data_IF_596021721033
#
_entry.id   IF_596021721033
#
_cell.length_a   1.000
_cell.length_b   1.000
_cell.length_c   1.000
_cell.angle_alpha   90.00
_cell.angle_beta   90.00
_cell.angle_gamma   90.00
#
_symmetry.space_group_name_H-M   'P 1'
#
loop_
_entity.id
_entity.type
_entity.pdbx_description
1 polymer ?
#
# COMPACT_ATOMS: atom_id res chain seq x y z
N UNK A 1 5.34 11.36 -6.30
CA UNK A 1 6.40 12.54 -5.27
C UNK A 1 5.48 13.08 -3.93
N UNK A 2 6.37 13.86 -3.31
CA UNK A 2 5.83 14.68 -2.51
C UNK A 2 4.89 16.10 -2.78
N UNK A 3 4.64 16.52 -1.65
CA UNK A 3 3.96 18.10 -2.12
C UNK A 3 4.89 19.26 -1.38
N UNK A 4 5.54 19.02 -0.58
CA UNK A 4 6.58 19.48 0.13
C UNK A 4 7.92 18.36 0.05
N UNK A 5 9.00 19.40 -0.30
CA UNK A 5 10.44 18.51 -0.01
C UNK A 5 11.05 18.94 1.56
N UNK A 6 10.83 18.10 2.24
CA UNK A 6 11.45 18.30 3.57
C UNK A 6 13.04 17.93 3.35
N UNK A 7 13.85 18.64 4.44
CA UNK A 7 15.14 18.63 3.97
C UNK A 7 16.22 17.23 3.88
N UNK A 8 15.60 16.42 4.46
CA UNK A 8 15.55 14.93 4.85
C UNK A 8 14.77 14.26 3.83
N UNK A 9 14.13 14.60 3.21
CA UNK A 9 13.14 13.51 2.61
C UNK A 9 13.10 11.97 2.06
N UNK A 10 12.83 11.30 2.25
CA UNK A 10 13.03 10.15 1.19
C UNK A 10 12.39 10.04 0.06
N UNK A 11 13.32 9.49 -1.47
CA UNK A 11 12.29 9.44 -2.58
C UNK A 11 11.51 8.47 -2.06
N UNK A 12 10.83 8.38 -3.49
CA UNK A 12 9.75 7.69 -3.82
C UNK A 12 10.40 6.41 -5.13
N UNK A 13 10.54 5.16 -4.30
CA UNK A 13 11.36 4.42 -5.23
C UNK A 13 9.71 2.91 -5.64
N UNK A 14 9.86 3.01 -6.76
CA UNK A 14 8.79 1.80 -7.52
C UNK A 14 10.00 1.10 -8.27
N UNK A 15 9.74 0.11 -7.94
CA UNK A 15 11.21 -0.94 -8.68
C UNK A 15 10.54 -1.44 -9.81
N UNK A 16 11.48 -2.77 -10.69
CA UNK A 16 10.60 -2.92 -12.00
C UNK A 16 9.19 -3.90 -11.86
N UNK A 17 8.84 -4.00 -12.85
CA UNK A 17 7.60 -4.84 -12.67
C UNK A 17 6.31 -4.49 -12.01
N UNK A 18 6.24 -3.48 -11.45
CA UNK A 18 5.21 -3.26 -10.47
C UNK A 18 4.02 -2.38 -11.73
N UNK A 19 3.10 -2.80 -10.82
CA UNK A 19 1.47 -2.65 -11.64
C UNK A 19 1.38 -1.62 -11.14
N UNK A 20 0.35 -0.05 -11.09
CA UNK A 20 -0.03 0.95 -11.03
C UNK A 20 -1.32 0.85 -11.38
N UNK A 21 -2.89 0.99 -10.49
CA UNK A 21 -3.77 1.30 -11.50
C UNK A 21 -4.29 2.91 -11.06
N UNK A 22 -4.82 3.12 -11.32
CA UNK A 22 -5.67 4.80 -11.60
C UNK A 22 -5.72 5.64 -10.45
N UNK A 23 -5.41 6.64 -10.42
CA UNK A 23 -5.58 7.22 -9.14
C UNK A 23 -5.16 6.79 -8.11
N UNK A 24 -4.00 6.34 -8.25
CA UNK A 24 -3.08 6.01 -6.97
C UNK A 24 -2.20 6.73 -6.67
N UNK A 25 -1.51 6.86 -5.56
CA UNK A 25 -0.84 8.33 -4.85
C UNK A 25 0.34 7.15 -4.09
N UNK A 26 1.50 8.13 -4.70
CA UNK A 26 2.95 6.93 -3.93
C UNK A 26 3.43 8.21 -3.57
N UNK A 27 4.01 8.31 -2.47
CA UNK A 27 4.51 10.25 -1.37
C UNK A 27 5.60 9.74 -1.52
N UNK A 28 6.35 10.68 -0.59
CA UNK A 28 7.94 10.42 -0.02
C UNK A 28 7.57 9.39 1.02
N UNK A 29 8.86 9.04 1.00
CA UNK A 29 9.05 7.87 2.00
C UNK A 29 8.49 6.56 2.14
N UNK A 30 7.91 6.29 0.78
CA UNK A 30 7.96 4.80 -0.09
C UNK A 30 8.34 3.97 -0.87
N UNK A 31 8.76 3.02 -0.57
CA UNK A 31 9.25 1.92 -1.42
C UNK A 31 8.33 0.83 -1.88
N UNK A 32 8.15 0.61 -2.95
CA UNK A 32 7.54 -0.37 -4.10
C UNK A 32 8.06 -1.40 -4.36
N UNK A 33 8.79 -2.45 -3.65
CA UNK A 33 9.39 -3.68 -4.38
C UNK A 33 8.91 -4.09 -5.76
N UNK A 34 9.99 -4.72 -6.27
CA UNK A 34 9.76 -5.46 -7.68
C UNK A 34 8.57 -6.11 -7.78
N UNK A 35 7.23 -6.43 -8.71
CA UNK A 35 6.47 -7.09 -9.09
C UNK A 35 4.60 -6.67 -8.21
N UNK A 36 5.34 -5.38 -7.12
CA UNK A 36 3.68 -5.59 -6.63
C UNK A 36 2.54 -5.19 -7.41
N UNK A 37 1.80 -5.14 -6.88
CA UNK A 37 0.73 -4.25 -7.88
C UNK A 37 -0.26 -3.69 -6.92
N UNK A 38 -0.42 -2.33 -6.97
CA UNK A 38 -1.43 -0.85 -6.38
C UNK A 38 -2.25 -0.87 -7.08
N UNK A 39 -3.55 -1.90 -6.64
CA UNK A 39 -4.82 -0.96 -7.35
C UNK A 39 -5.32 0.08 -7.44
N UNK A 40 -6.11 0.37 -7.85
CA UNK A 40 -6.85 2.06 -8.21
C UNK A 40 -7.59 2.19 -7.22
N UNK A 41 -7.32 4.04 -6.97
CA UNK A 41 -7.43 4.42 -5.83
C UNK A 41 -6.30 4.07 -4.45
N UNK A 42 -5.21 3.11 -4.20
CA UNK A 42 -4.05 2.64 -3.09
C UNK A 42 -3.57 4.07 -3.04
N UNK A 43 -3.91 4.50 -1.75
CA UNK A 43 -3.06 5.80 -1.59
C UNK A 43 -1.57 5.14 -0.37
N UNK A 44 -0.90 5.65 -0.30
CA UNK A 44 0.61 5.01 0.51
C UNK A 44 1.24 6.39 0.62
N UNK A 45 1.47 6.31 1.80
CA UNK A 45 2.55 7.62 2.65
C UNK A 45 3.41 7.10 3.44
N UNK A 46 4.88 7.14 3.91
CA UNK A 46 5.21 7.05 5.02
C UNK A 46 4.73 6.70 6.24
N UNK A 47 3.50 7.12 6.77
CA UNK A 47 2.78 6.93 7.82
C UNK A 47 1.55 6.13 7.73
N UNK A 48 1.45 5.72 6.57
CA UNK A 48 0.49 5.20 6.37
C UNK A 48 0.40 3.16 7.00
N UNK A 49 -0.22 2.39 7.47
CA UNK A 49 -0.20 1.57 8.01
C UNK A 49 -0.40 0.47 6.92
N UNK A 50 0.06 -0.48 6.57
CA UNK A 50 -0.64 -1.16 5.56
C UNK A 50 -0.60 -2.96 5.98
N UNK A 51 -1.57 -3.38 6.40
CA UNK A 51 -2.29 -4.49 6.76
C UNK A 51 -2.06 -5.46 5.53
N UNK A 52 -1.03 -6.81 6.32
CA UNK A 52 -0.68 -7.56 5.26
C UNK A 52 -1.53 -8.75 6.00
N UNK A 53 -2.82 -9.32 5.23
CA UNK A 53 -3.66 -10.72 5.55
C UNK A 53 -3.30 -11.64 5.09
N UNK A 54 -2.53 -12.05 4.52
CA UNK A 54 -1.48 -13.08 3.87
C UNK A 54 -0.78 -13.73 5.26
N UNK A 55 -0.16 -12.60 5.83
CA UNK A 55 1.21 -12.93 6.79
C UNK A 55 0.81 -12.71 8.20
N UNK A 56 -0.23 -11.88 8.31
CA UNK A 56 -1.12 -11.64 9.56
C UNK A 56 -0.19 -10.60 10.40
N UNK A 57 0.27 -9.54 9.72
CA UNK A 57 1.21 -8.45 10.43
C UNK A 57 0.80 -6.74 9.66
N UNK A 58 1.13 -6.02 10.06
CA UNK A 58 0.96 -4.86 10.05
C UNK A 58 2.20 -4.25 9.68
N UNK A 59 2.34 -3.61 8.71
CA UNK A 59 3.42 -3.29 7.91
C UNK A 59 3.50 -1.90 8.39
N UNK A 60 4.53 -1.09 8.81
CA UNK A 60 4.79 0.24 9.12
C UNK A 60 6.20 0.65 8.91
N UNK A 61 6.09 2.29 8.38
CA UNK A 61 7.63 2.81 8.79
C UNK A 61 8.56 2.53 10.06
N UNK A 62 9.48 2.39 10.24
CA UNK A 62 10.21 2.59 11.07
C UNK A 62 10.16 3.77 11.25
N UNK A 63 11.31 4.36 12.87
CA UNK A 63 11.83 6.04 12.66
C UNK A 63 13.08 6.10 11.90
N UNK A 64 12.84 6.98 11.00
CA UNK A 64 13.67 7.90 10.34
C UNK A 64 13.52 6.44 8.88
N UNK A 65 13.19 5.21 8.51
CA UNK A 65 13.14 4.42 7.28
C UNK A 65 11.84 5.13 6.60
N UNK A 66 11.74 4.30 5.97
CA UNK A 66 10.43 4.11 4.51
C UNK A 66 9.34 3.01 5.16
N UNK A 67 8.36 3.37 4.05
CA UNK A 67 7.23 2.73 4.48
C UNK A 67 7.98 1.30 2.83
N UNK A 68 7.57 0.29 2.96
CA UNK A 68 8.01 -0.57 2.35
C UNK A 68 6.88 -1.90 1.83
N UNK A 69 6.10 -2.06 -0.02
CA UNK A 69 5.45 -2.65 -0.08
C UNK A 69 5.97 -3.77 -0.59
N UNK A 70 5.99 -5.03 0.20
CA UNK A 70 7.08 -6.06 -0.03
C UNK A 70 6.99 -6.58 -1.70
N UNK A 71 7.65 -7.13 -2.14
CA UNK A 71 8.21 -7.71 -3.44
C UNK A 71 6.81 -8.80 -3.95
N UNK A 72 6.15 -8.53 -5.45
CA UNK A 72 5.10 -9.26 -5.69
C UNK A 72 3.05 -9.07 -4.49
N UNK A 73 3.82 -7.90 -3.60
CA UNK A 73 2.47 -7.71 -2.77
C UNK A 73 1.31 -7.53 -3.55
N UNK A 74 -0.49 -7.53 -3.94
CA UNK A 74 -1.39 -7.37 -4.65
C UNK A 74 -2.28 -6.40 -3.32
N UNK A 75 -2.13 -5.30 -3.29
CA UNK A 75 -2.28 -3.82 -2.13
C UNK A 75 -3.98 -3.25 -3.12
N UNK A 76 -4.86 -3.19 -2.57
CA UNK A 76 -6.23 -2.36 -2.22
C UNK A 76 -6.33 -1.74 -1.39
N UNK A 77 -7.60 -1.15 -2.05
CA UNK A 77 -7.95 0.04 -0.65
C UNK A 77 -8.80 -0.87 0.00
N UNK A 78 -8.34 -0.92 1.28
CA UNK A 78 -9.16 -0.64 2.75
C UNK A 78 -9.83 -0.08 3.92
N UNK A 79 -10.10 -0.70 4.48
CA UNK A 79 -10.17 0.65 6.00
C UNK A 79 -10.27 -0.59 7.21
N UNK A 80 -9.99 0.05 8.31
CA UNK A 80 -9.80 -0.44 9.65
C UNK A 80 -11.50 0.19 10.25
N UNK A 81 -11.99 -0.60 11.40
CA UNK A 81 -12.71 0.12 12.04
C UNK A 81 -12.29 0.78 13.47
N UNK A 82 -12.94 2.36 13.66
CA UNK A 82 -11.81 2.85 14.95
C UNK A 82 -12.17 2.17 16.34
N UNK A 83 -11.57 2.15 17.13
CA UNK A 83 -11.81 1.20 18.12
C UNK A 83 -12.57 1.49 19.25
N UNK A 84 -12.66 2.70 18.97
CA UNK A 84 -12.95 3.61 21.00
C UNK A 84 -13.52 5.17 20.68
N UNK A 85 -14.43 5.23 21.35
CA UNK A 85 -14.64 6.61 21.86
C UNK A 85 -15.59 6.72 20.65
N UNK A 86 -16.25 8.28 20.16
CA UNK A 86 -17.05 9.06 19.11
C UNK A 86 -17.18 7.88 17.55
N UNK A 87 -16.05 7.55 17.11
CA UNK A 87 -15.61 7.10 16.10
C UNK A 87 -16.12 5.56 15.95
N UNK A 88 -16.01 4.54 17.28
CA UNK A 88 -16.36 3.43 17.18
C UNK A 88 -17.96 3.31 17.34
N UNK A 89 -18.68 4.50 18.50
CA UNK A 89 -19.86 4.51 18.63
C UNK A 89 -20.78 4.78 16.94
N UNK A 90 -20.35 5.54 16.79
CA UNK A 90 -20.86 5.83 15.68
C UNK A 90 -20.59 5.00 13.79
N UNK A 91 -19.73 4.13 14.29
CA UNK A 91 -19.30 3.16 13.40
C UNK A 91 -18.60 3.62 12.27
N UNK A 92 -17.83 4.17 12.84
CA UNK A 92 -16.68 4.89 11.86
C UNK A 92 -15.13 3.66 11.40
N UNK A 93 -14.90 4.29 9.96
CA UNK A 93 -13.62 3.69 9.90
C UNK A 93 -12.52 4.48 9.29
N UNK A 94 -11.48 4.05 9.45
CA UNK A 94 -10.42 4.70 8.55
C UNK A 94 -9.81 4.51 7.49
N UNK A 95 -9.67 4.67 6.44
CA UNK A 95 -9.12 4.00 5.47
C UNK A 95 -7.31 3.54 5.63
N UNK A 96 -7.55 2.56 5.26
CA UNK A 96 -5.77 1.52 5.31
C UNK A 96 -5.60 0.72 3.87
N UNK A 97 -4.58 0.49 3.15
CA UNK A 97 -4.31 -0.36 2.38
C UNK A 97 -4.20 -1.73 2.44
N UNK A 98 -4.40 -2.63 1.97
CA UNK A 98 -4.55 -4.06 2.89
C UNK A 98 -3.40 -5.12 1.45
N UNK A 99 -2.65 -5.54 1.92
CA UNK A 99 -2.36 -7.10 1.07
C UNK A 99 -3.04 -7.71 0.79
N UNK A 100 -3.73 -8.38 -0.05
CA UNK A 100 -4.36 -9.42 0.22
C UNK A 100 -4.14 -10.86 -0.30
N UNK A 101 -2.94 -10.55 -1.33
CA UNK A 101 -2.27 -12.04 -1.48
C UNK A 101 -0.65 -11.26 -2.25
N UNK A 102 -0.03 -12.68 -2.86
CA UNK A 102 1.16 -12.14 -3.48
C UNK A 102 1.06 -13.26 -4.91
N UNK A 103 1.53 -12.24 -5.85
CA UNK A 103 1.72 -12.87 -7.04
C UNK A 103 2.90 -14.14 -7.09
N UNK A 104 2.57 -15.26 -7.88
CA UNK A 104 3.25 -16.03 -8.31
C UNK A 104 3.61 -16.13 -9.62
N UNK A 105 4.38 -16.84 -10.01
CA UNK A 105 4.65 -17.08 -11.63
C UNK A 105 3.74 -17.66 -12.12
N UNK A 106 2.94 -17.90 -12.15
CA UNK A 106 1.37 -18.54 -12.57
C UNK A 106 0.52 -17.16 -12.78
N UNK A 107 0.45 -16.88 -11.75
CA UNK A 107 -0.41 -15.57 -11.78
C UNK A 107 0.01 -14.29 -12.35
N UNK A 108 1.48 -14.13 -12.87
CA UNK A 108 2.14 -13.01 -13.33
C UNK A 108 2.01 -13.38 -15.21
N UNK A 109 1.65 -15.03 -15.43
CA UNK A 109 1.58 -14.68 -16.78
C UNK A 109 0.18 -14.65 -17.03
N UNK A 110 -0.64 -15.06 -16.67
CA UNK A 110 -1.93 -14.89 -16.95
C UNK A 110 -2.74 -13.61 -16.44
N UNK A 111 -2.71 -13.02 -15.41
CA UNK A 111 -3.27 -12.14 -14.94
C UNK A 111 -3.24 -10.97 -15.06
N UNK A 112 -4.24 -10.15 -15.78
CA UNK A 112 -4.09 -8.44 -16.10
C UNK A 112 -4.44 -8.06 -15.07
N UNK A 113 -4.05 -6.33 -14.90
CA UNK A 113 -3.60 -5.74 -14.03
C UNK A 113 -5.73 -5.54 -13.36
N UNK A 114 -6.41 -5.48 -14.11
CA UNK A 114 -7.78 -5.38 -13.79
C UNK A 114 -8.59 -6.45 -13.36
N UNK A 115 -8.16 -7.41 -13.23
CA UNK A 115 -8.11 -8.49 -12.35
C UNK A 115 -8.27 -8.23 -11.00
N UNK A 116 -6.80 -7.24 -10.53
CA UNK A 116 -6.61 -6.95 -8.98
C UNK A 116 -7.46 -5.99 -8.75
N UNK A 117 -8.07 -5.51 -9.66
CA UNK A 117 -8.86 -3.86 -9.51
C UNK A 117 -10.24 -4.01 -8.87
N UNK A 118 -11.06 -5.50 -9.25
CA UNK A 118 -12.48 -5.43 -8.75
C UNK A 118 -12.50 -5.78 -7.72
#
# INVERSE_FOLDING_TARGET
GGVLEPVNATPVIIEDDVLVGGNTGVYEGTIVRERAVLASGVILTRSTPVFDLPNERIIKAEAGGSLEIPAGAVVVQGSRSVSSGFGKDNGLSIYCPIIVKYRDEKTDSSTKLEDYLR
#
